data_IF_191234507536
#
_entry.id   IF_191234507536
#
_cell.length_a   1.000
_cell.length_b   1.000
_cell.length_c   1.000
_cell.angle_alpha   90.00
_cell.angle_beta   90.00
_cell.angle_gamma   90.00
#
_symmetry.space_group_name_H-M   'P 1'
#
loop_
_entity.id
_entity.type
_entity.pdbx_description
1 polymer ?
#
# COMPACT_ATOMS: atom_id res chain seq x y z
N UNK A 1 33.03 46.98 -11.55
CA UNK A 1 33.91 46.26 -12.44
C UNK A 1 34.29 44.71 -11.62
N UNK A 2 33.79 43.47 -11.67
CA UNK A 2 33.49 42.55 -10.89
C UNK A 2 34.89 41.58 -10.49
N UNK A 3 34.55 41.03 -9.14
CA UNK A 3 35.86 40.14 -8.91
C UNK A 3 35.35 38.87 -9.66
N UNK A 4 35.28 37.98 -10.41
CA UNK A 4 34.94 36.79 -10.25
C UNK A 4 36.09 35.82 -10.27
N UNK A 5 35.54 35.02 -8.64
CA UNK A 5 36.21 34.26 -8.04
C UNK A 5 35.74 32.44 -7.85
N UNK A 6 36.00 32.29 -9.35
CA UNK A 6 35.69 30.90 -9.80
C UNK A 6 36.50 30.55 -10.98
N UNK A 7 37.91 29.40 -10.99
CA UNK A 7 38.64 29.02 -11.97
C UNK A 7 39.63 27.72 -11.18
N UNK A 8 39.65 27.90 -9.91
CA UNK A 8 40.62 27.01 -9.16
C UNK A 8 40.02 25.66 -8.62
N UNK A 9 38.99 24.85 -9.48
CA UNK A 9 38.30 23.54 -8.85
C UNK A 9 38.25 22.64 -10.09
N UNK A 10 38.73 22.42 -10.73
CA UNK A 10 39.10 21.54 -11.71
C UNK A 10 40.38 20.77 -12.38
N UNK A 11 41.51 20.25 -11.38
CA UNK A 11 42.18 19.71 -12.29
C UNK A 11 42.50 18.07 -11.81
N UNK A 12 41.68 17.32 -12.51
CA UNK A 12 41.67 15.95 -12.21
C UNK A 12 42.61 15.21 -13.32
N UNK A 13 43.58 14.56 -13.05
CA UNK A 13 44.41 14.17 -14.32
C UNK A 13 43.26 12.85 -15.12
N UNK A 14 43.47 12.75 -15.97
CA UNK A 14 42.22 12.04 -16.55
C UNK A 14 42.82 11.00 -17.64
N UNK A 15 44.41 10.63 -17.60
CA UNK A 15 45.48 10.07 -17.97
C UNK A 15 45.47 8.35 -17.89
N UNK A 16 44.85 8.17 -16.33
CA UNK A 16 45.15 6.53 -15.33
C UNK A 16 43.77 5.94 -15.60
N UNK A 17 42.62 6.18 -16.36
CA UNK A 17 41.95 5.15 -16.27
C UNK A 17 41.73 4.54 -17.81
N UNK A 18 42.06 5.27 -18.82
CA UNK A 18 42.36 4.45 -20.51
C UNK A 18 42.81 3.32 -20.62
N UNK A 19 43.87 3.16 -19.37
CA UNK A 19 44.14 1.79 -19.79
C UNK A 19 43.70 0.41 -19.12
N UNK A 20 42.60 0.73 -18.14
CA UNK A 20 42.26 -0.13 -17.81
C UNK A 20 40.73 -0.81 -18.25
N UNK A 21 39.98 0.12 -19.78
CA UNK A 21 39.27 0.20 -20.33
C UNK A 21 39.94 -0.82 -21.91
N UNK A 22 41.01 -1.11 -22.57
CA UNK A 22 41.52 -1.92 -22.61
C UNK A 22 41.76 -3.36 -22.88
N UNK A 23 42.09 -3.19 -21.89
CA UNK A 23 41.92 -4.79 -21.13
C UNK A 23 40.32 -5.73 -21.06
N UNK A 24 39.88 -4.87 -20.86
CA UNK A 24 37.98 -5.40 -21.21
C UNK A 24 37.69 -5.78 -22.34
N UNK A 25 38.09 -4.52 -23.05
CA UNK A 25 37.70 -4.86 -24.74
C UNK A 25 38.34 -5.89 -25.64
N UNK A 26 39.28 -6.31 -25.09
CA UNK A 26 40.15 -7.24 -25.61
C UNK A 26 39.97 -8.72 -25.43
N UNK A 27 39.05 -9.18 -23.70
CA UNK A 27 38.94 -10.33 -23.10
C UNK A 27 37.27 -10.34 -23.65
N UNK A 28 36.54 -9.37 -24.09
CA UNK A 28 35.12 -9.42 -24.60
C UNK A 28 35.10 -9.65 -25.94
N UNK A 29 36.44 -9.30 -27.00
CA UNK A 29 36.21 -9.77 -27.85
C UNK A 29 36.48 -10.67 -28.10
N UNK A 30 37.57 -11.80 -27.30
CA UNK A 30 37.92 -13.30 -27.06
C UNK A 30 36.67 -14.22 -27.00
N UNK A 31 36.10 -13.77 -26.16
CA UNK A 31 34.95 -14.65 -25.89
C UNK A 31 33.81 -14.84 -26.86
N UNK A 32 33.71 -13.46 -27.58
CA UNK A 32 32.82 -13.32 -28.98
C UNK A 32 32.95 -14.25 -29.99
N UNK A 33 34.66 -14.57 -30.05
CA UNK A 33 34.75 -15.32 -31.21
C UNK A 33 34.83 -17.03 -30.78
N UNK A 34 34.69 -17.23 -29.30
CA UNK A 34 34.65 -18.79 -28.94
C UNK A 34 33.04 -19.08 -29.41
N UNK A 35 31.88 -18.19 -29.29
CA UNK A 35 30.88 -18.42 -29.44
C UNK A 35 29.69 -18.76 -30.51
N UNK A 36 30.81 -18.32 -31.70
CA UNK A 36 30.08 -18.31 -33.41
C UNK A 36 29.94 -19.54 -33.89
N UNK A 37 30.04 -20.82 -32.83
CA UNK A 37 29.45 -22.31 -33.13
C UNK A 37 28.27 -22.64 -32.47
N UNK A 38 28.08 -22.30 -31.51
CA UNK A 38 26.98 -22.72 -30.43
C UNK A 38 25.38 -22.24 -31.31
N UNK A 39 24.71 -22.87 -31.77
CA UNK A 39 23.74 -22.96 -31.96
C UNK A 39 22.63 -22.44 -31.08
N UNK A 40 21.87 -21.45 -31.42
CA UNK A 40 21.36 -21.00 -30.06
C UNK A 40 19.86 -21.33 -30.27
N UNK A 41 19.84 -22.68 -29.03
CA UNK A 41 18.89 -23.54 -28.74
C UNK A 41 17.73 -22.24 -27.56
N UNK A 42 16.65 -21.78 -28.66
CA UNK A 42 15.60 -21.32 -27.10
C UNK A 42 15.74 -22.07 -26.26
N UNK A 43 16.12 -21.37 -24.47
CA UNK A 43 15.48 -22.03 -24.02
C UNK A 43 14.40 -22.00 -23.99
N UNK A 44 13.71 -23.56 -24.13
CA UNK A 44 11.78 -22.85 -23.45
C UNK A 44 11.76 -22.57 -21.85
N UNK A 45 11.64 -21.93 -21.95
CA UNK A 45 11.59 -21.27 -20.58
C UNK A 45 9.51 -21.92 -20.35
N UNK A 46 9.72 -23.38 -20.01
CA UNK A 46 8.40 -23.71 -19.55
C UNK A 46 8.76 -23.47 -18.23
N UNK A 47 7.61 -22.40 -17.89
CA UNK A 47 6.42 -21.95 -16.77
C UNK A 47 6.36 -23.30 -16.40
N UNK A 48 6.96 -22.73 -14.86
CA UNK A 48 6.49 -23.73 -13.82
C UNK A 48 8.65 -24.61 -13.47
N UNK A 49 9.76 -24.46 -13.91
CA UNK A 49 10.84 -24.61 -13.58
C UNK A 49 11.02 -24.27 -11.55
N UNK A 50 9.85 -23.52 -11.27
CA UNK A 50 10.12 -23.29 -9.56
C UNK A 50 9.13 -24.26 -8.58
N UNK A 51 8.68 -24.90 -9.63
CA UNK A 51 8.02 -26.17 -9.21
C UNK A 51 8.36 -27.72 -8.32
N UNK A 52 9.52 -27.46 -8.98
CA UNK A 52 10.14 -28.64 -8.55
C UNK A 52 11.13 -28.74 -7.65
N UNK A 53 10.67 -29.42 -6.26
CA UNK A 53 11.67 -29.65 -4.88
C UNK A 53 10.83 -30.77 -4.49
N UNK A 54 11.51 -31.94 -4.49
CA UNK A 54 11.85 -32.46 -4.08
C UNK A 54 12.69 -32.38 -2.55
N UNK A 55 13.09 -31.31 -2.71
CA UNK A 55 14.41 -30.99 -1.45
C UNK A 55 13.76 -30.33 -0.35
N UNK A 56 14.09 -30.40 1.08
CA UNK A 56 13.58 -28.98 1.91
C UNK A 56 13.82 -27.73 1.50
N UNK A 57 12.42 -27.15 1.94
CA UNK A 57 12.52 -25.63 1.90
C UNK A 57 13.75 -24.86 2.49
N UNK A 58 14.38 -25.59 3.43
CA UNK A 58 15.86 -24.49 4.44
C UNK A 58 16.86 -24.62 3.65
N UNK A 59 16.95 -25.81 3.06
CA UNK A 59 18.30 -26.44 1.70
C UNK A 59 18.35 -25.40 1.12
N UNK A 60 16.99 -25.25 0.07
CA UNK A 60 16.64 -24.46 -0.78
C UNK A 60 17.29 -23.39 -0.46
N UNK A 61 16.58 -22.35 0.57
CA UNK A 61 17.62 -21.08 0.61
C UNK A 61 18.60 -20.77 1.14
N UNK A 62 19.28 -21.98 0.98
CA UNK A 62 20.98 -21.93 1.46
C UNK A 62 21.44 -21.93 -0.41
N UNK A 63 20.91 -22.41 -0.88
CA UNK A 63 21.71 -22.52 -2.34
C UNK A 63 21.65 -21.44 -3.30
N UNK A 64 22.68 -21.22 -4.09
CA UNK A 64 22.39 -19.95 -4.45
C UNK A 64 21.62 -19.32 -5.39
N UNK A 65 20.48 -20.21 -5.93
CA UNK A 65 19.36 -19.92 -6.51
C UNK A 65 18.22 -19.97 -5.95
N UNK A 66 17.85 -20.96 -4.96
CA UNK A 66 16.67 -21.43 -4.78
C UNK A 66 16.02 -20.07 -3.63
N UNK A 67 16.49 -18.64 -3.34
CA UNK A 67 15.18 -17.76 -2.94
C UNK A 67 15.09 -17.10 -3.91
N UNK A 68 15.39 -16.90 -4.88
CA UNK A 68 14.62 -16.73 -6.09
C UNK A 68 13.52 -17.59 -6.78
N UNK A 69 14.09 -19.39 -6.59
CA UNK A 69 12.72 -19.64 -7.02
C UNK A 69 11.62 -19.95 -5.82
N UNK A 70 12.02 -20.34 -4.45
CA UNK A 70 10.66 -20.16 -4.10
C UNK A 70 10.11 -18.42 -3.86
N UNK A 71 9.93 -17.51 -3.99
CA UNK A 71 10.04 -16.13 -3.98
C UNK A 71 8.90 -16.14 -5.09
N UNK A 72 9.67 -17.23 -6.75
CA UNK A 72 8.74 -17.13 -7.57
C UNK A 72 7.73 -18.39 -7.45
N UNK A 73 8.19 -19.05 -6.85
CA UNK A 73 6.90 -20.13 -6.50
C UNK A 73 5.77 -19.55 -5.88
N UNK A 74 6.18 -18.52 -4.75
CA UNK A 74 5.05 -18.34 -3.34
C UNK A 74 4.33 -17.14 -4.60
N UNK A 75 4.97 -16.47 -5.43
CA UNK A 75 4.23 -15.05 -6.22
C UNK A 75 2.99 -16.04 -7.16
N UNK A 76 3.44 -17.11 -8.21
CA UNK A 76 2.59 -17.95 -8.67
C UNK A 76 1.58 -18.40 -8.11
N UNK A 77 1.95 -18.96 -6.86
CA UNK A 77 0.63 -19.80 -6.02
C UNK A 77 -0.06 -18.43 -5.41
N UNK A 78 0.25 -17.51 -5.17
CA UNK A 78 -0.25 -16.01 -5.19
C UNK A 78 -1.44 -15.61 -6.62
N UNK A 79 -0.83 -15.50 -7.63
CA UNK A 79 -1.08 -15.43 -8.55
C UNK A 79 -2.74 -16.48 -9.13
N UNK A 80 -1.98 -17.95 -8.93
CA UNK A 80 -2.91 -18.78 -9.20
C UNK A 80 -3.77 -19.16 -8.05
N UNK A 81 -4.27 -18.08 -6.79
CA UNK A 81 -5.14 -18.48 -5.68
C UNK A 81 -5.08 -19.63 -5.21
N UNK A 82 -3.73 -19.81 -5.16
CA UNK A 82 -3.36 -20.96 -4.34
C UNK A 82 -3.20 -20.46 -2.99
N UNK A 83 -3.54 -19.43 -1.90
CA UNK A 83 -3.52 -18.83 -1.28
C UNK A 83 -2.88 -19.40 0.11
N UNK A 84 -3.26 -20.81 0.26
CA UNK A 84 -3.17 -21.62 1.72
C UNK A 84 -1.84 -21.75 1.36
N UNK A 85 -1.00 -22.29 0.08
CA UNK A 85 0.06 -22.58 -0.01
C UNK A 85 1.58 -21.70 -0.31
N UNK A 86 1.00 -20.44 -0.63
CA UNK A 86 1.51 -19.54 -0.48
C UNK A 86 1.30 -18.71 0.61
N UNK A 87 0.43 -18.97 0.86
CA UNK A 87 0.68 -18.28 2.39
C UNK A 87 1.85 -19.14 3.44
N UNK A 88 1.77 -20.76 3.55
CA UNK A 88 2.29 -21.08 4.04
C UNK A 88 4.07 -21.19 3.75
N UNK A 89 4.14 -21.03 2.59
CA UNK A 89 5.67 -21.09 2.22
C UNK A 89 6.43 -19.37 2.32
N UNK A 90 5.42 -18.29 2.28
CA UNK A 90 5.21 -16.91 2.56
C UNK A 90 5.87 -17.01 3.96
N UNK A 91 5.37 -17.97 5.06
CA UNK A 91 5.42 -17.98 6.40
C UNK A 91 6.70 -18.71 6.62
N UNK A 92 6.82 -19.86 5.87
CA UNK A 92 8.70 -20.40 6.05
C UNK A 92 9.48 -19.48 5.77
N UNK A 93 9.51 -18.76 5.04
CA UNK A 93 10.40 -17.50 4.36
C UNK A 93 10.48 -16.29 5.54
N UNK A 94 9.82 -16.09 6.04
CA UNK A 94 9.71 -14.70 7.32
C UNK A 94 10.37 -15.87 8.40
N UNK A 95 10.07 -16.76 8.99
CA UNK A 95 10.50 -17.76 9.75
C UNK A 95 11.97 -17.99 9.59
N UNK A 96 12.47 -17.87 8.31
CA UNK A 96 14.00 -18.60 8.17
C UNK A 96 14.53 -17.45 8.08
N UNK A 97 14.17 -15.85 7.66
CA UNK A 97 14.66 -14.81 7.80
C UNK A 97 15.09 -14.17 9.36
N UNK A 98 13.75 -14.24 10.09
CA UNK A 98 13.96 -13.82 11.71
C UNK A 98 14.91 -14.81 12.20
N UNK A 99 15.25 -16.29 11.66
CA UNK A 99 15.59 -16.84 12.40
C UNK A 99 17.40 -16.53 12.17
N UNK A 100 17.79 -16.24 11.06
CA UNK A 100 19.10 -15.61 10.39
C UNK A 100 19.44 -14.44 10.94
N UNK A 101 18.12 -13.60 11.67
CA UNK A 101 18.56 -12.30 11.95
C UNK A 101 18.82 -12.16 13.82
N UNK A 102 18.27 -13.48 14.48
CA UNK A 102 18.76 -13.71 15.76
C UNK A 102 19.88 -14.03 15.93
N UNK A 103 20.64 -14.56 14.92
CA UNK A 103 22.38 -15.01 15.46
C UNK A 103 23.15 -13.75 15.05
N UNK A 104 24.12 -13.69 16.19
CA UNK A 104 24.95 -12.81 17.09
C UNK A 104 26.63 -13.31 16.20
N UNK A 105 26.53 -14.50 15.74
CA UNK A 105 27.70 -14.96 14.91
C UNK A 105 28.28 -14.58 13.74
N UNK A 106 29.08 -13.74 13.67
CA UNK A 106 29.06 -13.78 11.83
C UNK A 106 29.32 -14.83 11.40
N UNK A 107 30.16 -15.87 11.59
CA UNK A 107 30.53 -17.15 11.08
C UNK A 107 29.29 -17.93 10.99
N UNK A 108 28.97 -17.91 11.45
CA UNK A 108 27.40 -18.68 12.18
C UNK A 108 26.47 -18.35 10.82
N UNK A 109 26.12 -16.80 10.77
CA UNK A 109 24.76 -16.24 9.95
C UNK A 109 25.47 -16.51 8.47
N UNK A 110 26.89 -16.83 8.49
CA UNK A 110 27.70 -16.54 6.84
C UNK A 110 27.35 -18.55 6.46
N UNK A 111 26.98 -19.52 6.85
CA UNK A 111 26.52 -20.82 7.19
C UNK A 111 25.24 -20.86 6.68
N UNK A 112 24.38 -20.24 7.86
CA UNK A 112 23.39 -20.73 8.04
C UNK A 112 22.47 -19.52 6.78
N UNK A 113 23.04 -18.60 6.29
CA UNK A 113 22.52 -17.57 5.43
C UNK A 113 23.35 -16.96 4.35
N UNK A 114 24.18 -17.96 3.38
CA UNK A 114 24.95 -17.80 2.73
C UNK A 114 24.37 -16.72 1.84
N UNK A 115 23.06 -16.60 1.26
CA UNK A 115 22.69 -15.42 0.41
C UNK A 115 22.23 -14.11 0.66
N UNK A 116 22.66 -14.01 2.14
CA UNK A 116 22.24 -12.97 2.78
C UNK A 116 20.64 -11.77 2.94
N UNK A 117 20.40 -13.24 3.13
CA UNK A 117 18.49 -12.64 2.89
C UNK A 117 18.37 -12.07 4.23
N UNK A 118 17.81 -10.30 4.25
CA UNK A 118 17.50 -9.70 5.36
C UNK A 118 16.04 -8.94 4.99
N UNK A 119 15.29 -9.30 4.39
CA UNK A 119 14.42 -8.18 3.87
C UNK A 119 13.19 -9.48 3.52
N UNK A 120 12.23 -9.73 4.65
CA UNK A 120 10.89 -10.63 4.54
C UNK A 120 9.72 -9.25 3.80
N UNK A 121 10.20 -8.37 3.82
CA UNK A 121 9.00 -7.07 3.22
C UNK A 121 8.00 -7.70 1.95
N UNK A 122 8.19 -8.19 0.92
CA UNK A 122 7.65 -8.84 -0.04
C UNK A 122 6.73 -10.28 0.44
N UNK A 123 7.38 -11.34 1.25
CA UNK A 123 6.87 -12.26 2.11
C UNK A 123 5.60 -11.75 2.76
N UNK A 124 6.36 -10.41 3.72
CA UNK A 124 4.87 -10.04 4.55
C UNK A 124 3.64 -9.75 4.04
N UNK A 125 3.85 -9.12 2.89
CA UNK A 125 2.59 -8.52 1.85
C UNK A 125 1.68 -9.74 1.48
N UNK A 126 2.47 -10.66 0.83
CA UNK A 126 2.17 -12.13 -0.14
C UNK A 126 1.05 -12.31 1.03
N UNK A 127 2.17 -12.98 2.36
CA UNK A 127 1.33 -13.65 3.72
C UNK A 127 -0.06 -12.42 4.23
N UNK A 128 -0.06 -11.23 4.25
CA UNK A 128 -0.99 -10.56 4.69
C UNK A 128 -2.43 -10.50 3.69
N UNK A 129 -1.89 -10.54 2.52
CA UNK A 129 -2.80 -10.66 1.63
C UNK A 129 -3.34 -11.96 1.51
N UNK A 130 -2.58 -12.76 1.50
CA UNK A 130 -3.41 -13.97 1.60
C UNK A 130 -3.81 -14.76 2.47
N UNK A 131 -3.61 -14.57 3.62
CA UNK A 131 -3.93 -14.21 5.23
C UNK A 131 -5.97 -14.15 5.17
N UNK A 132 -5.56 -12.53 4.51
CA UNK A 132 -7.16 -11.75 4.43
C UNK A 132 -8.12 -12.55 3.43
N UNK A 133 -7.68 -13.34 2.30
CA UNK A 133 -8.75 -14.41 1.64
C UNK A 133 -8.94 -15.48 2.17
N UNK A 134 -7.94 -15.61 3.12
CA UNK A 134 -8.69 -17.07 4.29
C UNK A 134 -9.24 -16.60 5.10
N UNK A 135 -9.55 -15.30 5.53
CA UNK A 135 -10.27 -14.69 6.70
C UNK A 135 -9.44 -15.01 7.54
N UNK A 136 -7.95 -15.11 7.74
CA UNK A 136 -7.45 -15.00 9.20
C UNK A 136 -6.21 -13.79 9.15
N UNK A 137 -7.74 -12.54 9.92
CA UNK A 137 -7.69 -11.19 10.29
C UNK A 137 -6.46 -11.06 10.96
N UNK A 138 -6.47 -12.23 12.07
CA UNK A 138 -5.53 -11.74 13.12
C UNK A 138 -4.24 -11.97 12.67
N UNK A 139 -3.96 -13.06 11.36
CA UNK A 139 -2.65 -13.24 10.92
C UNK A 139 -2.12 -12.01 9.90
N UNK A 140 -3.16 -11.72 9.40
CA UNK A 140 -2.63 -10.77 7.91
C UNK A 140 -2.31 -8.87 8.92
N UNK A 141 -3.45 -8.80 9.80
CA UNK A 141 -2.80 -7.46 10.83
C UNK A 141 -1.25 -7.97 11.29
N UNK A 142 -1.08 -9.08 12.16
CA UNK A 142 0.39 -9.77 12.28
C UNK A 142 0.99 -9.19 11.50
N UNK A 143 1.26 -10.19 9.98
CA UNK A 143 2.13 -9.84 9.38
C UNK A 143 2.21 -8.08 9.19
N UNK A 144 1.13 -6.98 9.34
CA UNK A 144 1.20 -6.01 8.70
C UNK A 144 1.97 -4.97 10.19
N UNK A 145 1.56 -5.71 11.10
CA UNK A 145 2.47 -5.04 12.01
C UNK A 145 4.15 -5.19 12.24
N UNK A 146 4.30 -6.38 11.91
CA UNK A 146 5.66 -6.86 11.20
C UNK A 146 6.28 -5.80 10.41
N UNK A 147 5.77 -5.74 9.02
CA UNK A 147 6.08 -4.96 8.43
C UNK A 147 6.27 -3.67 8.69
N UNK A 148 5.28 -2.87 9.72
CA UNK A 148 5.79 -2.10 10.12
C UNK A 148 6.79 -1.38 10.89
N UNK A 149 6.94 -2.73 12.28
CA UNK A 149 8.56 -2.70 13.02
C UNK A 149 9.73 -2.78 12.31
N UNK A 150 9.92 -3.71 11.22
CA UNK A 150 11.01 -3.90 10.74
C UNK A 150 11.59 -2.60 9.71
N UNK A 151 11.03 -1.92 9.97
CA UNK A 151 11.03 -0.37 8.87
C UNK A 151 10.97 0.80 10.23
N UNK A 152 12.29 0.77 10.60
CA UNK A 152 12.44 2.27 11.17
C UNK A 152 12.77 3.37 10.09
N UNK A 153 12.87 2.72 8.58
CA UNK A 153 12.67 3.27 7.46
C UNK A 153 11.50 2.90 7.07
N UNK A 154 10.14 3.91 7.17
CA UNK A 154 8.95 3.36 6.96
C UNK A 154 8.90 3.69 5.30
N UNK A 155 9.09 2.45 4.54
CA UNK A 155 9.05 2.48 3.25
C UNK A 155 8.11 3.71 2.93
N UNK A 156 7.99 4.85 2.41
CA UNK A 156 6.67 5.84 1.63
C UNK A 156 6.28 5.26 0.68
N UNK A 157 5.88 3.96 0.06
CA UNK A 157 5.61 3.11 -0.63
C UNK A 157 4.12 3.58 -0.81
N UNK A 158 3.28 4.32 -1.87
CA UNK A 158 1.81 4.12 -1.38
C UNK A 158 1.24 2.89 -1.25
N UNK A 159 1.85 1.94 -1.68
CA UNK A 159 0.88 0.78 -2.60
C UNK A 159 0.88 0.02 -1.05
N UNK A 160 2.36 0.41 0.11
CA UNK A 160 2.14 0.13 1.26
C UNK A 160 1.21 0.49 2.33
N UNK A 161 1.13 1.96 2.56
CA UNK A 161 -0.01 2.63 2.97
C UNK A 161 -1.25 2.45 2.64
N UNK A 162 -0.99 1.84 1.29
CA UNK A 162 -2.77 1.85 1.28
C UNK A 162 -3.24 -0.09 1.84
N UNK A 163 -2.14 -0.83 1.46
CA UNK A 163 -2.27 -2.01 2.26
C UNK A 163 -2.33 -2.22 3.58
N UNK A 164 -2.07 -1.41 4.41
CA UNK A 164 -1.98 -1.20 5.65
C UNK A 164 -3.68 -0.23 6.12
N UNK A 165 -3.60 0.51 5.77
CA UNK A 165 -5.39 1.15 5.76
C UNK A 165 -6.18 -0.06 5.41
N UNK A 166 -6.19 -0.73 4.79
CA UNK A 166 -6.90 -1.78 4.04
C UNK A 166 -6.63 -2.67 5.14
N UNK A 167 -5.56 -3.49 5.42
CA UNK A 167 -5.69 -4.26 6.78
C UNK A 167 -5.99 -4.15 7.88
N UNK A 168 -5.82 -2.96 8.14
CA UNK A 168 -6.10 -2.63 9.83
C UNK A 168 -7.45 -2.19 9.80
N UNK A 169 -8.63 -1.53 8.59
CA UNK A 169 -9.81 -1.39 8.59
C UNK A 169 -10.73 -2.89 8.84
N UNK A 170 -10.27 -4.02 8.32
CA UNK A 170 -10.52 -4.95 8.25
C UNK A 170 -10.34 -5.94 10.01
N UNK A 171 -9.19 -5.27 10.09
CA UNK A 171 -8.46 -5.60 11.66
C UNK A 171 -9.30 -4.84 12.93
N UNK A 172 -10.42 -3.68 12.55
CA UNK A 172 -10.95 -2.99 13.53
C UNK A 172 -10.40 -2.39 13.86
N UNK A 173 -9.17 -1.78 13.61
CA UNK A 173 -7.87 -0.41 13.87
C UNK A 173 -8.19 0.73 13.16
N UNK A 174 -9.85 1.08 12.88
CA UNK A 174 -10.07 1.90 12.12
C UNK A 174 -9.21 3.75 11.93
N UNK A 175 -8.93 3.86 13.34
CA UNK A 175 -7.84 4.80 13.72
C UNK A 175 -6.88 4.83 12.58
N UNK A 176 -5.91 3.76 13.09
CA UNK A 176 -4.64 3.23 11.87
C UNK A 176 -5.10 3.40 10.76
N UNK A 177 -6.34 2.78 10.47
CA UNK A 177 -6.25 2.96 8.81
C UNK A 177 -6.33 4.34 8.34
N UNK A 178 -7.59 5.04 8.76
CA UNK A 178 -7.53 6.34 8.41
C UNK A 178 -6.26 7.16 8.18
N UNK A 179 -5.23 7.06 9.25
CA UNK A 179 -4.30 7.02 9.50
C UNK A 179 -3.17 7.17 8.11
N UNK A 180 -2.87 5.70 7.56
CA UNK A 180 -2.55 5.44 6.76
C UNK A 180 -3.06 5.60 5.48
N UNK A 181 -4.41 6.12 4.99
CA UNK A 181 -4.97 6.48 3.77
C UNK A 181 -4.85 8.13 4.23
N UNK A 182 -4.40 8.83 5.33
CA UNK A 182 -4.23 10.24 4.69
C UNK A 182 -3.07 10.22 4.73
N UNK A 183 -1.77 9.61 5.45
CA UNK A 183 -0.53 9.11 4.59
C UNK A 183 -0.49 9.03 3.18
N UNK A 184 -0.90 8.34 2.61
CA UNK A 184 -1.50 7.77 1.14
C UNK A 184 -1.64 9.17 0.61
N UNK A 185 -2.84 9.54 0.51
CA UNK A 185 -3.04 10.88 0.00
C UNK A 185 -2.42 12.33 0.17
N UNK A 186 -1.29 11.88 1.33
CA UNK A 186 -0.44 12.86 1.02
C UNK A 186 0.91 12.97 -0.04
N UNK A 187 1.11 11.75 -0.47
CA UNK A 187 1.86 11.44 -1.22
C UNK A 187 1.15 11.22 -2.66
N UNK A 188 -0.08 10.62 -2.85
CA UNK A 188 -1.05 10.66 -4.01
C UNK A 188 -2.51 11.35 -3.96
N UNK A 189 -2.14 12.44 -4.14
CA UNK A 189 -3.74 13.40 -3.99
C UNK A 189 -4.82 12.77 -4.56
N UNK A 190 -5.76 13.36 -4.27
CA UNK A 190 -7.23 13.24 -5.21
C UNK A 190 -7.49 11.95 -5.59
N UNK A 191 -6.60 10.21 -5.17
CA UNK A 191 -7.54 9.44 -5.46
C UNK A 191 -8.62 8.92 -4.58
N UNK A 192 -9.90 9.21 -5.45
CA UNK A 192 -11.41 9.24 -5.28
C UNK A 192 -11.40 7.68 -4.49
N UNK A 193 -10.81 6.68 -4.62
CA UNK A 193 -10.92 5.43 -4.06
C UNK A 193 -10.50 5.58 -2.96
N UNK A 194 -9.34 5.84 -2.37
CA UNK A 194 -9.01 6.16 -0.87
C UNK A 194 -9.88 6.67 -0.14
N UNK A 195 -11.00 8.19 -0.82
CA UNK A 195 -11.64 8.44 -0.17
C UNK A 195 -13.04 7.49 0.18
N UNK A 196 -13.16 6.87 -0.66
CA UNK A 196 -14.65 5.95 -0.47
C UNK A 196 -13.90 4.86 0.39
N UNK A 197 -13.10 4.00 0.61
CA UNK A 197 -11.96 3.48 1.79
C UNK A 197 -12.37 4.18 3.16
N UNK A 198 -12.32 5.14 2.98
CA UNK A 198 -12.28 6.06 4.83
C UNK A 198 -13.79 6.15 4.83
N UNK A 199 -14.41 6.48 3.89
CA UNK A 199 -15.73 6.65 4.13
C UNK A 199 -16.39 4.99 4.65
N UNK A 200 -15.79 4.25 4.47
CA UNK A 200 -16.45 2.57 4.54
C UNK A 200 -15.71 2.17 6.22
N UNK A 201 -14.23 2.83 5.71
CA UNK A 201 -13.82 2.45 7.51
C UNK A 201 -14.49 3.37 8.80
N UNK A 202 -15.23 4.41 8.29
CA UNK A 202 -15.90 5.19 9.23
C UNK A 202 -17.04 3.97 9.43
N UNK A 203 -17.89 4.33 8.57
CA UNK A 203 -19.20 3.29 8.71
C UNK A 203 -19.03 2.03 9.54
N UNK A 204 -17.62 1.32 9.25
CA UNK A 204 -17.29 -0.34 9.44
C UNK A 204 -17.08 0.58 11.39
N UNK A 205 -16.35 1.32 11.35
CA UNK A 205 -16.03 1.97 12.66
C UNK A 205 -17.71 1.69 13.49
N UNK A 206 -18.28 2.80 13.37
CA UNK A 206 -19.69 2.87 13.43
C UNK A 206 -21.16 1.80 13.69
N UNK A 207 -20.39 0.91 12.81
CA UNK A 207 -21.45 -0.74 12.97
C UNK A 207 -21.01 -1.36 13.98
N UNK A 208 -19.54 -1.65 14.29
CA UNK A 208 -18.60 -2.17 15.05
C UNK A 208 -18.86 -1.42 16.38
N UNK A 209 -18.77 -0.18 16.34
CA UNK A 209 -18.81 0.54 18.15
C UNK A 209 -20.80 -0.40 18.33
N UNK A 210 -21.55 -0.33 17.85
CA UNK A 210 -23.08 -0.42 18.08
C UNK A 210 -23.30 -2.19 17.74
N UNK A 211 -22.16 -3.20 17.44
CA UNK A 211 -22.44 -4.18 17.43
C UNK A 211 -21.20 -4.81 17.90
N UNK A 212 -20.99 -4.84 18.75
CA UNK A 212 -19.65 -5.30 19.53
C UNK A 212 -19.32 -7.10 19.31
N UNK A 213 -20.43 -7.47 19.33
CA UNK A 213 -20.32 -9.21 19.06
C UNK A 213 -20.10 -9.81 17.68
N UNK A 214 -20.03 -8.49 16.86
CA UNK A 214 -20.33 -8.97 14.95
C UNK A 214 -18.79 -9.11 14.80
N UNK A 215 -18.46 -9.95 13.94
CA UNK A 215 -17.13 -10.26 12.91
C UNK A 215 -16.82 -9.07 12.04
N UNK A 216 -15.80 -8.59 12.13
CA UNK A 216 -15.12 -7.76 11.25
C UNK A 216 -15.09 -7.74 9.45
N UNK A 217 -16.09 -9.11 9.00
CA UNK A 217 -16.07 -9.33 7.84
C UNK A 217 -17.28 -9.26 7.18
N UNK A 218 -18.02 -8.62 7.88
CA UNK A 218 -19.98 -8.16 7.58
C UNK A 218 -19.25 -7.24 6.01
N UNK A 219 -20.30 -7.18 4.96
CA UNK A 219 -20.20 -6.71 4.00
C UNK A 219 -21.37 -5.17 4.10
N UNK A 220 -20.54 -4.31 3.92
CA UNK A 220 -21.35 -2.99 4.18
C UNK A 220 -22.72 -2.64 3.30
N UNK A 221 -22.62 -3.42 2.19
CA UNK A 221 -24.07 -3.32 1.33
C UNK A 221 -25.39 -4.16 2.56
N UNK A 222 -24.81 -4.76 3.05
CA UNK A 222 -26.16 -5.61 4.41
C UNK A 222 -26.22 -5.00 5.24
N UNK A 223 -24.97 -4.14 5.65
CA UNK A 223 -25.37 -3.08 6.81
C UNK A 223 -26.40 -1.96 6.33
N UNK A 224 -26.28 -1.39 5.06
CA UNK A 224 -26.94 -0.22 4.96
C UNK A 224 -28.57 -0.58 4.51
N UNK A 225 -28.47 -2.05 3.71
CA UNK A 225 -29.97 -2.29 3.74
C UNK A 225 -30.91 -2.75 5.00
N UNK A 226 -30.07 -2.79 6.19
CA UNK A 226 -30.76 -2.86 7.04
C UNK A 226 -31.02 -1.53 8.23
N UNK A 227 -30.66 -0.10 7.54
CA UNK A 227 -31.21 0.92 8.29
C UNK A 227 -30.58 1.25 9.72
N UNK A 228 -29.41 0.55 9.83
CA UNK A 228 -28.82 0.83 10.82
C UNK A 228 -27.45 1.92 11.66
N UNK A 229 -27.58 2.82 10.64
CA UNK A 229 -27.22 4.51 10.80
C UNK A 229 -28.07 5.16 11.02
N UNK A 230 -27.53 5.90 12.28
CA UNK A 230 -27.80 6.96 12.54
C UNK A 230 -27.30 8.47 12.58
N UNK A 231 -27.24 9.74 12.66
CA UNK A 231 -26.88 10.88 12.28
C UNK A 231 -25.97 10.76 14.05
N UNK A 232 -24.69 10.72 13.51
CA UNK A 232 -23.29 10.96 14.90
C UNK A 232 -22.10 11.45 13.93
N UNK A 233 -21.61 12.01 14.93
CA UNK A 233 -20.18 12.20 14.34
C UNK A 233 -19.28 11.38 13.11
N UNK A 234 -19.58 10.44 13.08
CA UNK A 234 -18.99 9.17 12.80
C UNK A 234 -19.76 9.21 11.18
N UNK A 235 -21.04 8.81 10.93
CA UNK A 235 -21.67 8.79 9.88
C UNK A 235 -21.82 10.17 8.94
N UNK A 236 -21.57 11.76 9.49
CA UNK A 236 -20.89 12.70 8.87
C UNK A 236 -19.55 12.61 8.17
N UNK A 237 -18.94 12.38 9.02
CA UNK A 237 -17.12 12.18 8.23
C UNK A 237 -16.94 11.28 7.20
N UNK A 238 -18.23 9.85 7.37
CA UNK A 238 -18.13 9.02 6.26
C UNK A 238 -18.84 10.04 5.26
N UNK A 239 -19.88 10.72 4.99
CA UNK A 239 -20.58 11.64 4.12
C UNK A 239 -19.56 12.49 3.52
N UNK A 240 -18.87 13.12 4.31
CA UNK A 240 -18.14 14.08 3.69
C UNK A 240 -17.00 13.08 2.78
N UNK A 241 -16.31 11.83 3.57
CA UNK A 241 -15.25 11.52 2.53
C UNK A 241 -16.43 10.58 1.08
N UNK A 242 -17.20 10.26 1.07
CA UNK A 242 -18.10 9.91 -0.07
C UNK A 242 -18.58 10.57 -0.66
N UNK A 243 -18.55 12.24 -0.32
CA UNK A 243 -19.01 13.12 -1.55
C UNK A 243 -17.63 13.47 -1.88
N UNK A 244 -16.61 13.29 -1.26
CA UNK A 244 -15.16 13.92 -1.73
C UNK A 244 -14.70 12.48 -2.75
N UNK A 245 -15.03 11.84 -2.69
CA UNK A 245 -14.89 10.51 -3.38
C UNK A 245 -15.75 10.71 -4.62
N UNK A 246 -16.66 11.08 -4.57
CA UNK A 246 -18.00 11.47 -5.58
C UNK A 246 -17.14 12.67 -6.43
N UNK A 247 -16.62 13.54 -5.99
CA UNK A 247 -16.36 15.10 -6.85
C UNK A 247 -14.71 14.46 -7.87
N UNK A 248 -14.15 13.90 -6.81
CA UNK A 248 -13.45 13.50 -7.55
C UNK A 248 -12.73 12.72 -8.91
N UNK A 249 -13.76 11.32 -8.11
CA UNK A 249 -14.49 10.41 -9.26
C UNK A 249 -14.84 11.09 -10.60
N UNK A 250 -15.61 12.14 -10.88
CA UNK A 250 -16.39 12.96 -11.85
C UNK A 250 -15.43 13.68 -12.56
N UNK A 251 -14.51 14.49 -11.49
CA UNK A 251 -13.56 14.62 -12.59
C UNK A 251 -11.87 14.49 -12.90
N UNK A 252 -11.95 12.88 -12.77
CA UNK A 252 -10.78 12.15 -12.70
C UNK A 252 -11.30 11.78 -14.60
N UNK A 253 -9.88 11.99 -15.23
CA UNK A 253 -10.44 11.33 -16.99
C UNK A 253 -10.66 9.88 -16.94
N UNK A 254 -11.93 9.24 -17.41
CA UNK A 254 -12.04 7.67 -17.67
C UNK A 254 -12.06 7.89 -19.42
N UNK A 255 -11.16 6.78 -20.30
CA UNK A 255 -11.82 6.23 -21.11
C UNK A 255 -12.80 5.28 -21.26
N UNK A 256 -14.27 6.31 -21.38
CA UNK A 256 -15.11 5.81 -21.24
C UNK A 256 -15.97 5.30 -22.80
N UNK A 257 -14.96 5.73 -23.63
CA UNK A 257 -15.10 4.98 -24.85
C UNK A 257 -14.72 3.70 -25.08
N UNK A 258 -13.94 3.10 -24.22
CA UNK A 258 -13.58 1.96 -24.00
C UNK A 258 -14.64 0.92 -23.00
N UNK A 259 -15.57 0.18 -23.57
CA UNK A 259 -17.41 -0.24 -22.92
C UNK A 259 -16.36 -1.06 -21.33
N UNK A 260 -15.66 -1.66 -21.11
CA UNK A 260 -15.37 -2.09 -20.13
C UNK A 260 -15.24 -1.12 -18.72
N UNK A 261 -14.28 -0.02 -19.24
CA UNK A 261 -14.05 1.04 -18.05
C UNK A 261 -15.41 1.59 -18.29
N UNK A 262 -16.33 1.99 -18.91
CA UNK A 262 -17.52 2.77 -19.09
C UNK A 262 -18.30 1.57 -18.09
N UNK A 263 -18.49 0.27 -17.86
CA UNK A 263 -19.09 -0.51 -17.29
C UNK A 263 -18.51 -0.23 -15.33
N UNK A 264 -17.14 -0.29 -16.03
CA UNK A 264 -16.39 -0.15 -14.46
C UNK A 264 -16.90 1.46 -13.74
N UNK A 265 -16.93 2.33 -14.24
CA UNK A 265 -17.26 4.11 -13.97
C UNK A 265 -18.37 3.87 -13.41
N UNK A 266 -19.55 3.04 -14.38
CA UNK A 266 -20.77 3.68 -14.20
C UNK A 266 -21.40 2.37 -13.10
N UNK A 267 -20.25 1.28 -12.85
CA UNK A 267 -20.91 0.44 -11.59
C UNK A 267 -20.80 1.47 -10.29
N UNK A 268 -18.92 1.58 -10.32
CA UNK A 268 -18.40 2.46 -9.11
C UNK A 268 -19.41 3.99 -8.90
N UNK A 269 -19.48 4.32 -10.17
CA UNK A 269 -20.01 5.56 -9.75
C UNK A 269 -21.94 5.31 -8.59
N UNK A 270 -22.58 4.36 -8.96
CA UNK A 270 -23.62 3.92 -8.79
C UNK A 270 -23.79 3.62 -7.13
N UNK A 271 -22.38 2.91 -6.99
CA UNK A 271 -22.23 2.64 -5.56
C UNK A 271 -21.63 3.40 -4.60
N UNK A 272 -21.62 4.85 -5.00
CA UNK A 272 -20.78 6.03 -4.27
C UNK A 272 -22.38 6.89 -3.97
N UNK A 273 -23.15 6.99 -5.36
CA UNK A 273 -24.14 7.86 -5.53
C UNK A 273 -25.15 6.91 -4.12
N UNK A 274 -25.36 5.63 -4.28
CA UNK A 274 -26.34 4.96 -3.29
C UNK A 274 -26.31 5.58 -2.17
N UNK A 275 -24.68 5.29 -1.98
CA UNK A 275 -24.14 5.70 -0.61
C UNK A 275 -24.17 6.76 0.28
N UNK A 276 -23.67 7.92 -0.34
CA UNK A 276 -24.21 9.45 -0.29
C UNK A 276 -25.66 10.00 -0.15
N UNK A 277 -26.58 9.38 -1.00
CA UNK A 277 -27.90 9.28 -1.08
C UNK A 277 -28.55 8.80 0.36
N UNK A 278 -27.91 7.59 0.80
CA UNK A 278 -28.27 6.89 1.79
C UNK A 278 -27.87 7.58 3.44
N UNK A 279 -26.72 7.94 3.47
CA UNK A 279 -26.19 8.91 4.34
C UNK A 279 -26.54 10.39 4.47
N UNK A 280 -27.04 11.17 3.08
CA UNK A 280 -27.58 11.85 3.43
C UNK A 280 -29.16 12.14 4.15
N UNK A 281 -29.69 11.14 3.70
CA UNK A 281 -30.59 10.72 4.30
C UNK A 281 -30.94 10.39 5.88
N UNK A 282 -29.61 9.89 6.23
CA UNK A 282 -29.66 9.95 7.69
C UNK A 282 -29.25 11.26 8.46
N UNK A 283 -28.83 12.28 8.00
CA UNK A 283 -28.85 13.28 8.18
C UNK A 283 -29.50 14.39 8.03
N UNK A 284 -30.09 14.74 8.28
CA UNK A 284 -31.51 15.93 8.12
C UNK A 284 -31.27 16.95 7.81
N UNK A 285 -29.98 17.57 8.49
CA UNK A 285 -29.44 18.37 8.53
C UNK A 285 -27.48 18.63 8.52
N UNK A 286 -27.32 18.53 7.45
CA UNK A 286 -26.10 18.47 6.90
C UNK A 286 -25.34 19.58 6.76
N UNK A 287 -25.72 20.46 6.56
CA UNK A 287 -25.36 22.22 6.60
C UNK A 287 -25.07 22.64 7.93
N UNK A 288 -25.62 22.33 8.80
CA UNK A 288 -25.71 22.64 10.28
C UNK A 288 -24.67 22.25 10.66
N UNK A 289 -24.72 20.58 10.74
CA UNK A 289 -23.57 20.01 10.86
C UNK A 289 -22.34 20.10 9.89
N UNK A 290 -21.65 20.14 9.32
CA UNK A 290 -20.80 20.58 8.66
C UNK A 290 -20.13 22.00 9.37
N UNK A 291 -21.37 22.91 9.77
CA UNK A 291 -20.96 24.47 10.54
C UNK A 291 -20.23 23.49 12.24
N UNK A 292 -21.01 22.87 12.82
CA UNK A 292 -20.39 22.41 13.57
C UNK A 292 -18.93 21.70 13.46
N UNK A 293 -18.56 20.98 12.75
CA UNK A 293 -17.46 20.59 12.69
C UNK A 293 -16.42 21.38 11.97
N UNK A 294 -16.87 22.53 11.35
CA UNK A 294 -15.86 23.70 11.11
C UNK A 294 -15.01 24.60 12.59
N UNK A 295 -16.11 24.26 13.43
CA UNK A 295 -15.63 24.17 14.49
C UNK A 295 -14.99 23.67 15.71
N UNK A 296 -14.49 22.86 15.40
CA UNK A 296 -14.07 21.51 16.43
C UNK A 296 -13.44 22.05 17.35
N UNK A 297 -12.19 23.21 16.84
CA UNK A 297 -11.45 23.41 18.04
C UNK A 297 -12.24 24.06 19.78
N UNK A 298 -13.52 24.65 19.21
CA UNK A 298 -14.40 25.17 20.70
C UNK A 298 -15.70 24.61 20.90
N UNK A 299 -15.18 23.21 20.19
CA UNK A 299 -16.54 21.82 20.55
C UNK A 299 -15.95 20.87 21.59
N UNK A 300 -15.47 21.22 22.85
CA UNK A 300 -15.62 19.90 23.40
C UNK A 300 -15.61 18.41 23.17
N UNK A 301 -17.48 18.47 23.28
CA UNK A 301 -18.33 17.62 22.68
C UNK A 301 -17.70 16.98 21.69
N UNK A 302 -17.18 17.46 20.44
CA UNK A 302 -17.22 16.75 19.45
C UNK A 302 -15.91 16.17 19.41
N UNK A 303 -15.21 16.69 20.31
CA UNK A 303 -13.50 16.51 20.95
C UNK A 303 -13.57 15.22 21.50
N UNK A 304 -14.36 15.17 21.84
CA UNK A 304 -14.70 14.10 23.15
C UNK A 304 -15.27 12.85 22.41
N UNK A 305 -16.31 12.78 21.48
CA UNK A 305 -16.47 11.75 20.58
C UNK A 305 -15.39 11.45 19.88
N UNK A 306 -14.59 12.23 19.11
CA UNK A 306 -13.56 11.88 18.48
C UNK A 306 -12.14 10.94 19.41
N UNK A 307 -12.18 11.62 19.96
CA UNK A 307 -11.65 10.57 21.23
C UNK A 307 -11.60 9.17 21.79
N UNK A 308 -13.16 8.95 21.73
CA UNK A 308 -14.04 7.74 22.26
C UNK A 308 -14.08 6.93 20.88
N UNK A 309 -14.05 7.14 19.83
CA UNK A 309 -13.78 6.55 18.77
C UNK A 309 -12.26 6.11 18.08
N UNK A 310 -11.63 6.40 19.31
CA UNK A 310 -9.93 6.30 18.78
C UNK A 310 -9.17 7.34 17.81
N UNK A 311 -9.84 8.24 16.96
CA UNK A 311 -9.63 9.10 15.92
C UNK A 311 -8.77 10.65 16.77
N UNK A 312 -7.66 10.62 15.58
CA UNK A 312 -6.83 11.87 16.18
C UNK A 312 -7.65 13.15 15.54
N UNK A 313 -7.58 14.23 16.91
CA UNK A 313 -8.22 15.68 15.86
C UNK A 313 -7.66 16.10 14.97
N UNK A 314 -6.23 15.97 15.09
CA UNK A 314 -5.16 16.42 13.60
C UNK A 314 -5.85 15.31 12.31
N UNK A 315 -5.90 14.28 12.25
CA UNK A 315 -6.43 12.98 11.15
C UNK A 315 -7.95 14.27 10.99
N UNK A 316 -8.75 14.49 11.80
CA UNK A 316 -10.06 14.93 11.57
C UNK A 316 -10.20 16.22 10.54
N UNK A 317 -9.23 16.98 11.15
CA UNK A 317 -9.20 18.66 10.87
C UNK A 317 -8.71 18.55 9.22
N UNK A 318 -7.33 17.41 9.08
CA UNK A 318 -6.95 16.88 7.93
C UNK A 318 -8.11 17.07 6.20
N UNK A 319 -8.63 15.83 7.19
CA UNK A 319 -10.32 15.59 6.14
C UNK A 319 -11.03 16.67 5.96
N UNK A 320 -11.14 17.58 6.88
CA UNK A 320 -12.45 18.74 7.14
C UNK A 320 -11.78 20.00 5.93
N UNK A 321 -10.37 20.23 5.92
CA UNK A 321 -9.58 20.87 4.67
C UNK A 321 -9.96 20.54 3.51
N UNK A 322 -8.97 19.32 3.65
CA UNK A 322 -8.87 18.81 2.12
C UNK A 322 -10.25 18.27 1.50
N UNK A 323 -11.42 18.19 1.76
CA UNK A 323 -12.43 17.83 1.14
C UNK A 323 -13.31 19.12 0.91
N UNK A 324 -12.88 20.37 1.11
CA UNK A 324 -13.06 21.38 1.09
C UNK A 324 -12.47 22.46 -0.57
N UNK A 325 -11.32 21.69 -0.53
CA UNK A 325 -10.86 22.00 -1.55
C UNK A 325 -11.21 22.07 -2.81
N UNK A 326 -11.24 23.18 -3.36
CA UNK A 326 -12.30 23.17 -4.65
C UNK A 326 -11.50 22.68 -6.15
N UNK A 327 -12.70 22.08 -6.93
CA UNK A 327 -11.46 21.68 -7.67
C UNK A 327 -10.95 22.67 -8.91
N UNK A 328 -10.84 23.88 -8.73
CA UNK A 328 -9.77 24.83 -8.77
C UNK A 328 -8.91 24.97 -8.34
N UNK A 329 -8.73 24.80 -7.09
CA UNK A 329 -7.86 24.70 -5.98
C UNK A 329 -6.81 23.62 -6.17
N UNK A 330 -7.62 22.58 -6.23
CA UNK A 330 -7.19 21.28 -6.45
C UNK A 330 -5.82 21.10 -7.79
N UNK A 331 -6.06 21.71 -8.97
CA UNK A 331 -5.65 22.21 -10.15
C UNK A 331 -4.37 22.68 -10.16
N UNK A 332 -4.12 24.31 -9.08
CA UNK A 332 -3.34 24.80 -8.94
C UNK A 332 -2.48 24.79 -7.65
N UNK A 333 -3.01 23.96 -6.91
CA UNK A 333 -1.89 22.84 -5.95
C UNK A 333 -1.02 21.65 -6.55
N UNK A 334 -1.77 20.77 -7.26
CA UNK A 334 -1.42 19.90 -7.93
C UNK A 334 0.02 20.57 -8.55
N UNK A 335 -0.29 21.70 -9.01
CA UNK A 335 1.05 22.35 -9.92
C UNK A 335 2.15 23.42 -9.22
N UNK A 336 1.83 23.91 -7.40
CA UNK A 336 2.62 24.30 -6.69
C UNK A 336 3.31 23.28 -5.83
N UNK A 337 2.52 22.11 -5.93
CA UNK A 337 3.59 21.05 -5.21
C UNK A 337 4.56 20.32 -6.39
N UNK A 338 4.14 20.17 -7.76
CA UNK A 338 5.00 19.92 -8.95
C UNK A 338 5.93 20.91 -8.91
N UNK A 339 5.92 22.18 -8.59
CA UNK A 339 7.00 23.01 -8.37
C UNK A 339 7.73 23.03 -7.20
N UNK A 340 7.89 22.13 -5.96
CA UNK A 340 8.77 22.23 -5.40
C UNK A 340 9.31 20.85 -4.83
N UNK A 341 8.88 20.15 -5.90
CA UNK A 341 9.61 18.63 -5.94
C UNK A 341 10.87 18.85 -7.40
N UNK A 342 10.74 20.18 -7.92
CA UNK A 342 11.90 20.58 -8.75
C UNK A 342 13.12 21.26 -8.07
#
# INVERSE_FOLDING_TARGET
MDVNPFSDFCNFDFEEQDTKKTEKVTSQKNQVLQNENLEYIPKHDYDGWFHTTTTSFSILLRSKGGPTQIKQSIEHLYFHRRFEESLRLSLEYIKFIEQCNNLSDKKEIKIYNPNRLNNPREMLEIASRCALQLKNVKLAVKCIDKLASDLEKVSNEPGHMRLRGMIYATGGRYADSIHYYIKYLQIRNNDYKIWKEMSHTFLYCYYHFANPKEDFTTDLMKITTQGIFQSTLITKLALICIKRAYELMLITPWATSVNYINSRFTHEKREIEYLSNYLEKVDDNFEESMSLLNNLEENETAKKMIAENGFDLEMIKWILVESKISVNGLYLMDQERLAKDL
#
